data_IF_582964705797
#
_entry.id   IF_582964705797
#
_cell.length_a   1.000
_cell.length_b   1.000
_cell.length_c   1.000
_cell.angle_alpha   90.00
_cell.angle_beta   90.00
_cell.angle_gamma   90.00
#
_symmetry.space_group_name_H-M   'P 1'
#
loop_
_entity.id
_entity.type
_entity.pdbx_description
1 polymer ?
#
# COMPACT_ATOMS: atom_id res chain seq x y z
N UNK A 1 -59.57 -5.52 -5.32
CA UNK A 1 -58.42 -6.21 -4.59
C UNK A 1 -58.35 -5.21 -2.95
N UNK A 2 -58.71 -6.04 -1.88
CA UNK A 2 -58.55 -5.35 -1.53
C UNK A 2 -57.17 -4.99 -1.32
N UNK A 3 -56.55 -4.32 -0.06
CA UNK A 3 -55.52 -3.35 -0.01
C UNK A 3 -54.38 -5.07 0.85
N UNK A 4 -55.13 -5.81 1.80
CA UNK A 4 -54.63 -7.27 1.81
C UNK A 4 -53.98 -8.06 0.98
N UNK A 5 -54.52 -7.92 -0.03
CA UNK A 5 -54.23 -9.17 -1.38
C UNK A 5 -53.57 -8.14 -2.11
N UNK A 6 -52.59 -7.10 -2.37
CA UNK A 6 -52.22 -6.13 -2.67
C UNK A 6 -51.03 -6.64 -2.27
N UNK A 7 -50.52 -6.01 -1.13
CA UNK A 7 -49.34 -6.77 -0.30
C UNK A 7 -49.16 -8.05 -0.23
N UNK A 8 -49.75 -9.05 -0.44
CA UNK A 8 -49.32 -10.24 -0.21
C UNK A 8 -48.99 -10.67 -2.20
N UNK A 9 -49.93 -10.45 -2.94
CA UNK A 9 -48.63 -10.48 -4.27
C UNK A 9 -47.62 -9.99 -4.15
N UNK A 10 -47.36 -8.30 -3.77
CA UNK A 10 -46.13 -8.19 -3.72
C UNK A 10 -44.99 -8.47 -3.21
N UNK A 11 -45.58 -8.89 -1.47
CA UNK A 11 -44.41 -9.79 -1.28
C UNK A 11 -44.05 -11.63 -1.63
N UNK A 12 -45.41 -12.02 -2.50
CA UNK A 12 -45.29 -13.22 -3.03
C UNK A 12 -44.05 -12.61 -4.29
N UNK A 13 -44.09 -11.92 -5.09
CA UNK A 13 -43.53 -11.20 -5.94
C UNK A 13 -41.79 -10.83 -5.54
N UNK A 14 -41.47 -10.37 -4.61
CA UNK A 14 -40.21 -10.06 -3.98
C UNK A 14 -39.75 -11.50 -3.46
N UNK A 15 -40.61 -12.33 -3.21
CA UNK A 15 -39.83 -13.78 -3.21
C UNK A 15 -39.48 -14.40 -4.02
N UNK A 16 -40.22 -14.63 -5.29
CA UNK A 16 -40.12 -15.14 -5.98
C UNK A 16 -39.09 -15.16 -6.56
N UNK A 17 -38.46 -13.38 -6.71
CA UNK A 17 -37.55 -12.75 -7.48
C UNK A 17 -36.78 -12.59 -6.51
N UNK A 18 -36.55 -12.75 -5.39
CA UNK A 18 -35.23 -13.35 -4.05
C UNK A 18 -34.95 -15.00 -4.64
N UNK A 19 -35.52 -15.80 -4.58
CA UNK A 19 -35.50 -17.36 -5.34
C UNK A 19 -35.19 -17.55 -6.71
N UNK A 20 -35.08 -16.45 -7.18
CA UNK A 20 -35.00 -16.80 -8.65
C UNK A 20 -33.45 -16.27 -8.91
N UNK A 21 -32.88 -15.65 -8.24
CA UNK A 21 -31.56 -14.54 -8.78
C UNK A 21 -31.46 -13.62 -8.95
N UNK A 22 -32.56 -13.22 -9.71
CA UNK A 22 -33.11 -11.69 -9.91
C UNK A 22 -32.75 -10.62 -9.28
N UNK A 23 -32.98 -10.63 -8.13
CA UNK A 23 -32.87 -9.65 -7.15
C UNK A 23 -30.91 -9.48 -7.34
N UNK A 24 -30.82 -10.71 -7.22
CA UNK A 24 -29.25 -10.15 -7.35
C UNK A 24 -28.62 -9.66 -8.77
N UNK A 25 -29.15 -9.57 -9.90
CA UNK A 25 -28.74 -8.73 -11.10
C UNK A 25 -29.75 -7.63 -10.98
N UNK A 26 -30.87 -7.65 -10.31
CA UNK A 26 -31.55 -5.86 -10.32
C UNK A 26 -30.98 -5.14 -9.45
N UNK A 27 -30.28 -5.25 -8.38
CA UNK A 27 -29.66 -5.03 -7.07
C UNK A 27 -28.51 -5.32 -7.03
N UNK A 28 -27.66 -5.09 -8.19
CA UNK A 28 -26.03 -5.16 -8.11
C UNK A 28 -25.66 -4.11 -7.37
N UNK A 29 -25.43 -4.31 -6.24
CA UNK A 29 -25.06 -3.17 -5.36
C UNK A 29 -23.54 -3.66 -5.54
N UNK A 30 -23.02 -2.77 -6.52
CA UNK A 30 -21.33 -2.65 -6.52
C UNK A 30 -20.76 -2.58 -5.30
N UNK A 31 -19.78 -3.73 -5.16
CA UNK A 31 -19.23 -3.75 -3.97
C UNK A 31 -17.76 -2.85 -4.00
N UNK A 32 -17.61 -1.97 -3.52
CA UNK A 32 -16.28 -0.99 -3.88
C UNK A 32 -14.79 -1.61 -3.77
N UNK A 33 -14.14 -1.75 -3.88
CA UNK A 33 -12.72 -2.52 -3.53
C UNK A 33 -12.19 -1.38 -2.17
N UNK A 34 -11.49 -2.19 -1.21
CA UNK A 34 -10.73 -1.29 -0.07
C UNK A 34 -9.44 -1.18 -1.11
N UNK A 35 -8.52 -0.40 -0.92
CA UNK A 35 -6.94 -0.04 -1.28
C UNK A 35 -6.27 -0.03 -0.26
N UNK A 36 -5.11 -0.45 -0.10
CA UNK A 36 -3.99 -0.63 0.33
C UNK A 36 -2.92 -0.58 -0.44
N UNK A 37 -1.79 0.63 0.60
CA UNK A 37 -0.93 0.90 0.31
C UNK A 37 0.37 1.02 0.64
N UNK A 38 1.55 0.81 0.16
CA UNK A 38 2.48 0.97 0.56
C UNK A 38 2.73 2.58 1.33
N UNK A 39 3.62 2.72 2.10
CA UNK A 39 4.04 4.22 2.61
C UNK A 39 5.22 4.82 1.66
N UNK A 40 6.52 4.40 1.90
CA UNK A 40 7.92 4.64 0.76
C UNK A 40 7.48 4.83 -0.24
N UNK A 41 7.53 6.34 -0.59
CA UNK A 41 8.20 6.01 -2.43
C UNK A 41 6.28 6.04 -3.33
N UNK A 42 5.17 5.84 -2.04
CA UNK A 42 3.96 5.49 -2.52
C UNK A 42 3.09 6.45 -1.89
N UNK A 43 2.96 6.82 -0.60
CA UNK A 43 2.07 7.52 -0.01
C UNK A 43 3.06 9.08 0.19
N UNK A 44 3.94 8.99 0.43
CA UNK A 44 5.53 9.67 1.53
C UNK A 44 6.65 9.44 0.47
N UNK A 45 7.22 10.50 0.09
CA UNK A 45 8.12 10.73 -0.91
C UNK A 45 9.53 11.09 0.73
N UNK A 46 10.03 9.80 0.69
CA UNK A 46 11.30 9.46 1.73
C UNK A 46 12.60 9.38 1.01
N UNK A 47 12.87 9.76 -0.39
CA UNK A 47 13.87 9.33 -0.96
C UNK A 47 15.06 10.03 -0.37
N UNK A 48 14.88 11.53 -0.34
CA UNK A 48 15.58 12.37 0.23
C UNK A 48 16.02 11.74 1.58
N UNK A 49 15.33 11.72 2.41
CA UNK A 49 15.36 11.23 4.02
C UNK A 49 16.09 10.28 4.06
N UNK A 50 15.86 8.98 3.59
CA UNK A 50 16.72 7.54 3.39
C UNK A 50 17.82 7.99 2.85
N UNK A 51 18.18 8.62 2.31
CA UNK A 51 19.52 8.80 1.82
C UNK A 51 20.65 9.42 2.24
N UNK A 52 19.97 10.88 2.96
CA UNK A 52 20.78 11.44 3.57
C UNK A 52 21.03 11.05 4.90
N UNK A 53 19.79 10.12 5.52
CA UNK A 53 20.11 9.56 6.79
C UNK A 53 21.39 8.08 6.62
N UNK A 54 21.61 7.60 5.18
CA UNK A 54 22.34 6.84 5.00
C UNK A 54 23.54 7.18 5.02
N UNK A 55 23.75 8.58 4.05
CA UNK A 55 24.83 8.92 4.19
C UNK A 55 25.89 9.58 5.46
N UNK A 56 24.98 10.27 6.54
CA UNK A 56 25.38 10.33 7.68
C UNK A 56 26.01 8.78 8.21
N UNK A 57 25.39 8.28 8.41
CA UNK A 57 25.58 6.48 9.17
C UNK A 57 26.58 6.25 8.78
N UNK A 58 27.21 6.50 6.99
CA UNK A 58 28.37 6.22 6.41
C UNK A 58 29.66 7.05 6.65
N UNK A 59 29.13 8.31 7.09
CA UNK A 59 30.40 8.69 7.42
C UNK A 59 30.56 8.90 8.47
N UNK A 60 29.42 8.10 9.52
CA UNK A 60 30.28 8.30 11.07
C UNK A 60 31.14 6.83 10.79
N UNK A 61 30.42 5.94 10.33
CA UNK A 61 31.32 4.44 10.43
C UNK A 61 32.42 3.80 9.66
N UNK A 62 32.02 4.76 8.31
CA UNK A 62 33.47 4.82 7.31
C UNK A 62 33.33 5.87 6.67
N UNK A 63 33.97 6.64 6.81
CA UNK A 63 34.60 7.91 6.70
C UNK A 63 35.32 7.87 5.21
N UNK A 64 35.90 7.41 5.32
CA UNK A 64 36.89 6.88 3.44
C UNK A 64 35.57 6.18 2.28
N UNK A 65 34.23 5.82 2.71
CA UNK A 65 33.79 5.27 2.15
C UNK A 65 32.97 6.16 1.35
N UNK A 66 32.64 6.45 0.30
CA UNK A 66 31.72 7.28 -0.92
C UNK A 66 30.46 6.35 -1.16
N UNK A 67 29.23 6.50 -0.94
CA UNK A 67 27.95 5.54 -0.93
C UNK A 67 27.63 6.17 -2.57
N UNK A 68 27.81 5.54 -3.41
CA UNK A 68 27.28 5.75 -4.88
C UNK A 68 25.94 6.37 -5.16
N UNK A 69 24.67 6.88 -5.71
CA UNK A 69 24.01 6.82 -6.07
C UNK A 69 22.93 5.31 -6.44
N UNK A 70 23.86 4.71 -6.77
CA UNK A 70 23.33 3.24 -7.45
C UNK A 70 23.17 2.58 -5.92
N UNK A 71 24.02 2.24 -4.81
CA UNK A 71 24.16 1.97 -3.98
C UNK A 71 22.80 2.45 -2.73
N UNK A 72 22.86 3.66 -3.15
CA UNK A 72 21.65 4.56 -2.41
C UNK A 72 20.16 4.04 -2.72
N UNK A 73 20.13 3.67 -4.09
CA UNK A 73 18.61 3.10 -4.95
C UNK A 73 18.65 1.77 -4.27
N UNK A 74 19.70 1.08 -3.85
CA UNK A 74 19.65 -0.43 -3.40
C UNK A 74 19.24 -0.67 -2.38
N UNK A 75 19.11 0.28 -1.63
CA UNK A 75 18.65 0.33 -0.20
C UNK A 75 17.59 0.55 -0.03
N UNK A 76 16.38 0.60 -0.66
CA UNK A 76 14.85 0.66 -0.94
C UNK A 76 14.21 -0.78 -0.90
N UNK A 77 13.95 -1.36 -0.14
CA UNK A 77 13.24 -2.40 -0.10
C UNK A 77 13.89 -3.30 0.81
N UNK A 78 15.04 -3.21 0.69
CA UNK A 78 15.51 -4.72 2.03
C UNK A 78 15.50 -4.00 3.09
N UNK A 79 15.18 -4.77 4.37
CA UNK A 79 15.19 -4.31 5.64
C UNK A 79 16.69 -3.48 6.17
N UNK A 80 16.88 -2.93 6.74
CA UNK A 80 17.96 -2.65 7.44
C UNK A 80 19.07 -3.59 7.52
N UNK A 81 18.79 -4.28 8.09
CA UNK A 81 19.72 -5.65 8.92
C UNK A 81 20.42 -5.87 7.53
N UNK A 82 19.48 -6.66 6.49
CA UNK A 82 20.10 -6.59 5.01
C UNK A 82 21.21 -5.66 4.53
N UNK A 83 20.67 -4.78 4.23
CA UNK A 83 21.33 -3.50 3.74
C UNK A 83 23.04 -3.19 4.53
N UNK A 84 22.63 -3.17 6.00
CA UNK A 84 23.89 -3.33 7.01
C UNK A 84 24.73 -4.10 6.66
N UNK A 85 24.20 -5.51 6.60
CA UNK A 85 25.22 -6.72 6.45
C UNK A 85 26.11 -6.77 5.24
N UNK A 86 25.80 -5.85 4.12
CA UNK A 86 26.99 -6.02 3.31
C UNK A 86 28.12 -4.93 3.72
N UNK A 87 28.08 -4.25 4.73
CA UNK A 87 29.17 -3.34 4.55
C UNK A 87 29.70 -3.27 6.51
N UNK A 88 29.19 -3.66 6.98
CA UNK A 88 29.45 -3.73 8.10
C UNK A 88 29.37 -5.63 8.95
N UNK A 89 30.35 -5.69 10.25
CA UNK A 89 30.70 -6.92 10.52
C UNK A 89 28.84 -6.53 11.54
N UNK A 90 28.54 -8.05 11.79
CA UNK A 90 27.13 -8.55 12.35
C UNK A 90 26.93 -8.24 13.78
N UNK A 91 28.32 -8.02 14.25
CA UNK A 91 28.04 -7.61 15.83
C UNK A 91 27.92 -5.97 16.07
N UNK A 92 28.09 -5.57 14.69
CA UNK A 92 27.84 -4.30 14.99
C UNK A 92 26.55 -3.43 13.98
N UNK A 93 25.92 -4.43 13.94
CA UNK A 93 24.56 -4.31 12.98
C UNK A 93 23.10 -3.44 13.68
N UNK A 94 23.08 -3.81 14.94
CA UNK A 94 21.96 -3.44 15.81
C UNK A 94 22.99 -2.08 16.40
N UNK A 95 23.45 -1.84 16.66
CA UNK A 95 24.07 -0.26 17.20
C UNK A 95 24.26 0.43 16.20
N UNK A 96 24.51 -0.07 14.54
CA UNK A 96 24.46 0.97 13.42
C UNK A 96 23.02 1.03 13.40
N UNK A 97 21.74 0.27 13.39
CA UNK A 97 20.37 0.48 13.39
C UNK A 97 19.81 1.51 13.93
N UNK A 98 20.09 1.74 15.49
CA UNK A 98 19.85 2.40 16.20
C UNK A 98 20.20 3.39 16.25
N UNK A 99 21.61 3.65 15.48
CA UNK A 99 22.27 5.24 15.17
C UNK A 99 21.00 5.55 13.66
N UNK A 100 21.23 4.76 12.97
CA UNK A 100 20.49 4.91 11.46
C UNK A 100 19.19 5.76 12.08
N UNK A 101 18.39 4.83 12.81
CA UNK A 101 17.39 5.50 13.48
C UNK A 101 16.81 6.58 13.98
N UNK A 102 18.20 6.92 15.21
CA UNK A 102 18.23 8.41 15.46
C UNK A 102 18.26 9.62 14.74
N UNK A 103 19.25 9.30 13.61
CA UNK A 103 19.59 10.26 12.40
C UNK A 103 18.59 10.38 12.07
N UNK A 104 17.47 9.63 11.50
CA UNK A 104 16.34 9.17 10.63
C UNK A 104 15.31 10.13 11.12
N UNK A 105 15.13 10.12 12.79
CA UNK A 105 14.03 10.51 13.48
C UNK A 105 14.28 11.85 13.71
N UNK A 106 15.78 12.94 13.66
CA UNK A 106 16.32 13.63 13.53
C UNK A 106 16.01 14.84 12.39
N UNK A 107 16.03 14.08 11.20
CA UNK A 107 15.97 14.55 9.63
C UNK A 107 14.33 14.53 9.70
N UNK A 108 13.73 13.63 9.81
CA UNK A 108 12.67 13.41 9.25
C UNK A 108 11.40 14.87 9.62
N UNK A 109 11.45 15.64 9.86
CA UNK A 109 10.75 16.99 9.31
C UNK A 109 11.47 17.76 8.48
N UNK A 110 12.84 17.50 7.97
CA UNK A 110 13.52 18.46 6.68
C UNK A 110 13.07 18.02 5.31
N UNK A 111 12.97 16.65 5.41
CA UNK A 111 13.45 15.72 4.28
C UNK A 111 12.19 14.99 3.72
N UNK A 112 11.30 15.00 4.81
CA UNK A 112 10.01 14.07 4.51
C UNK A 112 8.90 15.40 3.74
N UNK A 113 8.56 14.47 2.42
CA UNK A 113 7.14 15.35 1.59
C UNK A 113 6.31 14.41 1.70
N UNK A 114 4.72 14.74 1.32
CA UNK A 114 3.97 13.85 1.05
C UNK A 114 4.14 13.56 -0.81
N UNK A 115 3.91 12.63 -1.33
CA UNK A 115 3.75 12.59 -2.34
C UNK A 115 2.73 13.04 -3.41
N UNK A 116 3.11 13.61 -5.08
CA UNK A 116 2.47 14.41 -5.22
C UNK A 116 1.27 13.41 -5.30
N UNK A 117 0.40 14.64 -5.20
CA UNK A 117 -1.49 14.54 -5.46
C UNK A 117 -2.36 12.66 -4.38
N UNK A 118 -1.35 12.27 -3.40
CA UNK A 118 -1.42 11.89 -2.36
C UNK A 118 -2.86 12.11 -1.73
N UNK A 119 -2.82 13.32 -1.06
CA UNK A 119 -4.01 13.68 -0.42
C UNK A 119 -4.92 13.84 -1.46
N UNK A 120 -5.24 14.26 -2.48
CA UNK A 120 -6.19 14.41 -3.59
C UNK A 120 -6.62 13.29 -3.73
N UNK A 121 -5.92 12.18 -4.03
CA UNK A 121 -6.38 10.98 -4.21
C UNK A 121 -7.41 10.63 -2.97
N UNK A 122 -6.87 10.35 -2.00
CA UNK A 122 -7.41 9.75 -0.95
C UNK A 122 -8.55 10.75 -0.32
N UNK A 123 -8.75 11.56 -0.68
CA UNK A 123 -9.68 12.31 -0.55
C UNK A 123 -11.37 11.84 -1.65
N UNK A 124 -10.16 11.45 -2.90
CA UNK A 124 -11.26 11.45 -3.74
C UNK A 124 -11.82 9.91 -3.06
N UNK A 125 -11.20 8.78 -3.50
CA UNK A 125 -11.38 7.73 -2.62
C UNK A 125 -12.32 7.63 -1.59
N UNK A 126 -12.16 8.68 -0.18
CA UNK A 126 -13.14 8.91 0.78
C UNK A 126 -14.41 9.66 0.34
N UNK A 127 -14.13 10.41 -0.66
CA UNK A 127 -15.35 10.77 -1.61
C UNK A 127 -16.42 9.69 -1.97
N UNK A 128 -16.08 8.84 -2.41
CA UNK A 128 -16.55 7.12 -3.07
C UNK A 128 -16.76 6.17 -1.85
N UNK A 129 -16.62 6.58 -0.93
CA UNK A 129 -16.41 5.84 0.53
C UNK A 129 -16.15 3.98 0.17
N UNK A 130 -14.58 4.48 -0.42
CA UNK A 130 -13.59 3.39 -0.45
C UNK A 130 -12.70 3.44 0.63
N UNK A 131 -12.38 2.39 1.39
CA UNK A 131 -11.85 2.53 2.93
C UNK A 131 -10.16 2.17 2.14
N UNK A 132 -9.77 2.83 3.28
CA UNK A 132 -7.85 2.56 2.66
C UNK A 132 -7.39 1.55 3.83
N UNK A 133 -6.05 1.54 3.64
CA UNK A 133 -5.36 0.42 4.74
C UNK A 133 -3.48 0.70 4.41
N UNK A 134 -2.83 1.34 5.26
CA UNK A 134 -2.04 1.12 5.04
C UNK A 134 -0.88 -0.17 5.33
N UNK A 135 0.21 -0.76 4.46
CA UNK A 135 0.80 -1.93 4.81
C UNK A 135 2.37 -1.73 4.42
N UNK A 136 3.63 -1.52 5.70
CA UNK A 136 4.84 -1.01 5.23
C UNK A 136 5.85 -1.72 5.98
N UNK A 137 6.37 -2.50 5.74
CA UNK A 137 8.23 -3.00 6.17
C UNK A 137 8.47 -2.10 7.25
N UNK A 138 8.20 -0.88 7.80
CA UNK A 138 8.57 -0.36 8.23
C UNK A 138 8.23 0.11 9.83
N UNK A 139 8.74 0.36 11.09
CA UNK A 139 8.12 0.35 12.05
C UNK A 139 6.95 1.09 11.95
N UNK A 140 5.70 0.77 13.04
CA UNK A 140 4.55 1.24 13.19
C UNK A 140 4.98 2.61 13.61
N UNK A 141 6.05 3.00 14.62
CA UNK A 141 5.94 3.64 15.03
C UNK A 141 6.47 5.39 13.78
N UNK A 142 7.22 4.70 12.74
CA UNK A 142 7.70 5.40 11.91
C UNK A 142 6.53 5.91 10.81
N UNK A 143 5.83 4.63 10.45
CA UNK A 143 4.42 4.76 10.03
C UNK A 143 3.53 5.74 10.27
N UNK A 144 3.39 5.77 11.63
CA UNK A 144 2.41 6.59 11.63
C UNK A 144 2.78 7.95 12.26
N UNK A 145 4.22 8.40 12.38
CA UNK A 145 4.80 9.87 12.20
C UNK A 145 5.11 9.94 11.17
N UNK A 146 4.71 9.27 10.06
CA UNK A 146 5.25 9.95 8.40
C UNK A 146 3.57 10.43 8.04
N UNK A 147 2.61 9.44 8.21
CA UNK A 147 1.70 9.86 7.73
C UNK A 147 0.84 11.21 8.61
N UNK A 148 1.19 11.34 9.70
CA UNK A 148 0.82 12.43 10.47
C UNK A 148 1.19 13.72 9.73
N UNK A 149 3.04 13.74 10.04
CA UNK A 149 2.78 14.65 9.09
C UNK A 149 3.00 15.17 7.43
N UNK A 150 2.64 14.28 6.77
CA UNK A 150 1.65 14.49 5.57
C UNK A 150 0.64 14.89 5.79
N UNK A 151 0.09 15.20 6.91
CA UNK A 151 -1.60 14.94 7.05
C UNK A 151 -2.23 14.05 6.67
N UNK A 152 -1.76 12.97 6.02
CA UNK A 152 -2.40 11.64 5.55
C UNK A 152 -2.80 10.20 6.96
N UNK A 153 -2.78 11.25 8.23
CA UNK A 153 -3.41 9.74 9.25
C UNK A 153 -4.80 9.72 9.51
N UNK A 154 -5.47 10.88 8.86
CA UNK A 154 -7.06 10.59 8.97
C UNK A 154 -7.79 9.86 7.87
N UNK A 155 -6.98 9.45 6.67
CA UNK A 155 -7.59 8.70 6.05
C UNK A 155 -7.89 7.20 5.89
N UNK A 156 -7.00 6.79 6.80
CA UNK A 156 -6.92 5.26 7.16
C UNK A 156 -7.46 4.93 7.76
N UNK A 157 -8.31 3.83 8.43
CA UNK A 157 -8.87 2.37 8.82
C UNK A 157 -8.20 1.84 9.59
N UNK A 158 -6.98 1.23 8.76
CA UNK A 158 -6.08 0.24 9.44
C UNK A 158 -4.42 0.76 8.87
N UNK A 159 -3.33 0.37 9.73
CA UNK A 159 -2.25 0.97 9.39
C UNK A 159 -1.41 0.06 9.99
N UNK A 160 -0.70 -0.86 8.81
CA UNK A 160 0.10 -2.19 9.44
C UNK A 160 1.40 -1.56 9.27
N UNK A 161 2.56 -1.70 10.55
CA UNK A 161 3.80 -1.37 10.58
C UNK A 161 4.24 -3.15 10.96
N UNK A 162 5.95 -2.84 10.87
CA UNK A 162 6.60 -4.03 10.79
C UNK A 162 5.97 -4.90 12.15
N UNK A 163 5.83 -4.54 12.82
CA UNK A 163 5.54 -5.36 14.61
C UNK A 163 4.19 -6.08 14.23
N UNK A 164 3.58 -5.20 13.61
CA UNK A 164 2.07 -6.39 13.07
C UNK A 164 1.76 -6.72 12.28
N UNK A 165 2.85 -6.88 11.19
CA UNK A 165 2.87 -8.17 9.99
C UNK A 165 3.44 -9.15 10.42
N UNK A 166 2.92 -10.65 10.43
CA UNK A 166 3.42 -11.97 10.52
C UNK A 166 4.74 -12.61 10.07
N UNK A 167 4.98 -11.63 8.60
CA UNK A 167 5.70 -11.85 8.01
C UNK A 167 6.25 -10.54 7.42
N UNK A 168 7.32 -9.67 6.55
CA UNK A 168 7.24 -8.54 5.70
C UNK A 168 6.98 -8.61 4.38
N UNK A 169 6.88 -8.00 3.66
CA UNK A 169 6.83 -8.03 2.22
C UNK A 169 8.08 -8.66 1.68
N UNK A 170 8.06 -9.72 0.88
CA UNK A 170 7.08 -9.83 -0.13
C UNK A 170 6.34 -10.83 0.51
N UNK A 171 5.77 -11.44 1.51
CA UNK A 171 4.87 -12.34 2.13
C UNK A 171 2.97 -11.10 1.75
N UNK A 172 2.25 -11.88 1.51
CA UNK A 172 1.52 -11.64 1.63
C UNK A 172 0.23 -11.13 3.18
N UNK A 173 0.99 -11.89 4.11
CA UNK A 173 0.54 -11.95 5.31
C UNK A 173 -0.13 -10.61 5.76
N UNK A 174 0.65 -9.35 5.76
CA UNK A 174 0.04 -8.17 6.36
C UNK A 174 -0.73 -7.61 5.30
N UNK A 175 -0.75 -7.89 4.00
CA UNK A 175 -2.41 -7.33 2.94
C UNK A 175 -3.34 -8.55 3.41
N UNK A 176 -3.56 -9.53 4.00
CA UNK A 176 -4.56 -10.54 4.42
C UNK A 176 -5.05 -9.67 5.16
N UNK A 177 -4.12 -9.73 6.44
CA UNK A 177 -4.51 -9.31 7.94
C UNK A 177 -5.36 -7.81 7.87
N UNK A 178 -4.55 -6.94 6.82
CA UNK A 178 -5.02 -5.78 6.56
C UNK A 178 -6.69 -5.63 6.33
N UNK A 179 -7.06 -6.83 5.18
CA UNK A 179 -8.16 -7.43 4.75
C UNK A 179 -9.35 -7.80 5.77
N UNK A 180 -8.62 -8.68 6.44
CA UNK A 180 -9.20 -9.38 7.41
C UNK A 180 -10.00 -7.80 8.51
N UNK A 181 -9.06 -7.09 8.58
CA UNK A 181 -9.15 -5.89 9.60
C UNK A 181 -10.14 -4.85 9.04
N UNK A 182 -10.64 -5.02 7.64
CA UNK A 182 -11.00 -4.15 7.06
C UNK A 182 -12.23 -5.03 6.81
N UNK A 183 -12.91 -6.28 7.10
CA UNK A 183 -13.87 -7.11 6.67
C UNK A 183 -14.52 -7.03 5.33
N UNK A 184 -13.08 -7.15 4.53
CA UNK A 184 -13.24 -7.54 2.91
C UNK A 184 -12.42 -8.50 2.65
N UNK A 185 -12.88 -9.20 1.02
CA UNK A 185 -12.64 -10.34 0.15
C UNK A 185 -11.01 -9.86 -0.10
N UNK A 186 -10.45 -10.84 -0.24
CA UNK A 186 -9.37 -10.82 -1.22
C UNK A 186 -9.50 -9.93 -2.13
N UNK A 187 -10.24 -10.56 -3.04
CA UNK A 187 -11.04 -10.36 -4.24
C UNK A 187 -11.31 -9.02 -5.05
N UNK A 188 -11.94 -8.60 -3.79
CA UNK A 188 -11.94 -6.99 -3.47
C UNK A 188 -10.89 -6.05 -3.09
N UNK A 189 -9.88 -6.29 -3.40
CA UNK A 189 -9.18 -5.65 -2.76
C UNK A 189 -7.69 -4.86 -4.25
N UNK A 190 -7.52 -3.83 -4.12
CA UNK A 190 -6.40 -3.35 -4.65
C UNK A 190 -5.26 -2.98 -3.68
N UNK A 191 -4.13 -3.56 -4.49
CA UNK A 191 -2.63 -3.14 -3.63
C UNK A 191 -1.74 -2.08 -4.29
N UNK A 192 -1.35 -1.15 -3.55
CA UNK A 192 -0.75 -0.07 -4.42
C UNK A 192 0.96 0.16 -4.09
N UNK A 193 1.77 -0.04 -4.84
CA UNK A 193 3.32 0.12 -4.41
C UNK A 193 4.09 0.36 -5.35
N UNK A 194 5.67 0.73 -4.95
CA UNK A 194 6.41 1.42 -6.08
C UNK A 194 7.61 -0.10 -5.82
N UNK A 195 7.69 -0.56 -5.47
CA UNK A 195 8.36 -1.90 -4.99
C UNK A 195 8.22 -3.18 -5.77
N UNK A 196 9.16 -4.01 -6.17
CA UNK A 196 9.02 -5.50 -6.43
C UNK A 196 8.62 -6.40 -5.32
N UNK A 197 8.31 -6.01 -4.05
CA UNK A 197 8.28 -6.84 -3.04
C UNK A 197 7.07 -6.38 -3.26
N UNK A 198 6.18 -5.11 -3.65
CA UNK A 198 5.17 -5.20 -3.24
C UNK A 198 4.05 -5.82 -4.38
N UNK A 199 4.20 -6.04 -5.63
CA UNK A 199 3.44 -5.86 -6.54
C UNK A 199 4.10 -8.16 -6.11
N UNK A 200 5.06 -8.53 -5.81
CA UNK A 200 4.48 -10.05 -5.09
C UNK A 200 4.28 -10.68 -4.11
N UNK A 201 4.02 -9.36 -3.02
CA UNK A 201 2.78 -9.33 -2.06
C UNK A 201 1.49 -9.46 -2.46
N UNK A 202 0.97 -8.69 -3.08
CA UNK A 202 0.08 -8.59 -3.70
C UNK A 202 -0.48 -9.73 -4.88
N UNK A 203 0.30 -10.24 -5.23
CA UNK A 203 0.14 -11.28 -6.78
C UNK A 203 -0.34 -12.49 -5.52
N UNK A 204 0.74 -12.73 -4.53
CA UNK A 204 0.37 -13.75 -3.70
C UNK A 204 -0.82 -14.18 -2.57
N UNK A 205 -1.58 -12.91 -2.78
CA UNK A 205 -2.92 -13.19 -1.96
C UNK A 205 -3.70 -12.74 -3.50
N UNK A 206 -3.39 -12.80 -4.21
CA UNK A 206 -4.62 -12.74 -5.67
C UNK A 206 -5.03 -11.13 -5.57
N UNK A 207 -4.62 -10.35 -5.21
CA UNK A 207 -5.17 -8.71 -5.25
C UNK A 207 -4.71 -8.04 -6.61
N UNK A 208 -5.20 -7.38 -7.21
CA UNK A 208 -5.25 -6.41 -7.85
C UNK A 208 -4.34 -5.19 -7.53
N UNK A 209 -2.78 -5.89 -8.26
CA UNK A 209 -1.73 -5.26 -7.78
C UNK A 209 -1.37 -3.67 -9.09
N UNK A 210 -1.39 -2.62 -8.31
CA UNK A 210 -0.65 -1.78 -8.95
C UNK A 210 0.34 -1.20 -8.52
N UNK A 211 1.62 -1.14 -9.36
CA UNK A 211 2.71 -0.43 -9.51
C UNK A 211 2.59 0.86 -9.46
N UNK A 212 3.18 1.68 -8.44
CA UNK A 212 3.46 3.33 -8.65
C UNK A 212 4.92 3.85 -9.00
N UNK A 213 4.98 4.30 -10.03
CA UNK A 213 6.26 4.87 -10.16
C UNK A 213 6.32 6.18 -10.86
N UNK A 214 6.84 7.66 -10.54
CA UNK A 214 7.45 8.76 -11.43
C UNK A 214 9.18 8.12 -11.74
N UNK A 215 9.94 7.54 -11.61
CA UNK A 215 11.37 7.24 -11.97
C UNK A 215 10.58 6.18 -13.23
N UNK A 216 11.44 6.27 -14.55
CA UNK A 216 11.70 5.52 -15.44
C UNK A 216 12.15 3.72 -14.72
N UNK A 217 13.09 4.20 -13.93
CA UNK A 217 14.27 2.84 -13.91
C UNK A 217 13.06 2.29 -12.81
N UNK A 218 12.61 2.67 -12.51
CA UNK A 218 11.85 2.14 -10.97
C UNK A 218 10.69 1.13 -11.72
N UNK A 219 9.70 2.16 -12.55
CA UNK A 219 9.27 1.41 -13.23
C UNK A 219 9.68 0.33 -14.56
N UNK A 220 10.90 0.14 -14.60
CA UNK A 220 11.45 -0.88 -15.73
C UNK A 220 11.19 -2.50 -14.68
N UNK A 221 11.52 -1.85 -13.34
CA UNK A 221 11.30 -3.12 -12.41
C UNK A 221 10.64 -3.67 -12.00
N UNK A 222 9.40 -2.76 -11.67
CA UNK A 222 7.83 -3.01 -11.72
C UNK A 222 7.50 -4.13 -12.63
N UNK A 223 7.75 -3.49 -14.30
CA UNK A 223 7.41 -4.00 -15.28
C UNK A 223 7.50 -5.52 -15.26
N UNK A 224 8.92 -5.52 -15.14
CA UNK A 224 10.04 -7.28 -14.41
C UNK A 224 8.77 -8.01 -13.59
N UNK A 225 8.12 -7.46 -13.17
CA UNK A 225 7.06 -7.88 -11.48
C UNK A 225 6.07 -8.56 -12.40
N UNK A 226 5.43 -7.82 -13.30
CA UNK A 226 3.96 -7.86 -14.15
C UNK A 226 2.98 -7.44 -13.28
N UNK A 227 2.51 -6.48 -12.69
CA UNK A 227 2.06 -5.98 -12.02
C UNK A 227 0.67 -5.52 -13.34
N UNK A 228 -0.74 -5.74 -12.45
CA UNK A 228 -2.04 -5.66 -13.02
C UNK A 228 -2.03 -4.14 -14.15
N UNK A 229 -1.54 -3.48 -13.45
CA UNK A 229 -1.24 -1.62 -14.14
C UNK A 229 -0.11 -1.31 -13.27
N UNK A 230 0.22 -0.03 -14.33
CA UNK A 230 1.29 0.66 -13.88
C UNK A 230 0.97 2.07 -13.75
N UNK A 231 1.27 2.71 -12.85
CA UNK A 231 0.71 4.35 -13.11
C UNK A 231 1.62 5.17 -12.43
N UNK A 232 1.55 6.63 -12.74
CA UNK A 232 2.38 7.58 -12.51
C UNK A 232 2.02 8.30 -12.02
N UNK A 233 1.03 9.05 -11.69
CA UNK A 233 0.01 9.47 -11.19
C UNK A 233 -0.60 8.85 -10.32
N UNK A 234 -1.00 9.57 -8.39
CA UNK A 234 -1.89 8.65 -7.92
C UNK A 234 -3.38 8.78 -8.15
N UNK A 235 -3.66 10.30 -8.78
CA UNK A 235 -5.17 10.25 -9.38
C UNK A 235 -5.86 9.54 -9.96
N UNK A 236 -5.00 8.83 -10.56
CA UNK A 236 -5.54 7.48 -11.38
C UNK A 236 -6.03 6.44 -11.11
N UNK A 237 -5.73 6.46 -9.07
CA UNK A 237 -6.72 5.26 -8.85
C UNK A 237 -7.67 5.18 -8.60
N UNK A 238 -8.40 6.89 -8.61
CA UNK A 238 -9.98 7.03 -8.74
C UNK A 238 -10.56 6.76 -9.57
N UNK A 239 -10.35 7.14 -10.40
CA UNK A 239 -11.04 6.12 -11.73
C UNK A 239 -10.66 4.70 -11.67
N UNK A 240 -9.48 4.38 -11.88
CA UNK A 240 -9.84 3.11 -11.72
C UNK A 240 -10.92 1.99 -10.75
N UNK A 241 -11.00 2.90 -9.37
CA UNK A 241 -11.98 1.95 -8.29
C UNK A 241 -13.24 2.29 -9.24
N UNK A 242 -13.60 2.85 -10.17
CA UNK A 242 -15.19 2.84 -10.20
C UNK A 242 -15.39 1.99 -11.57
N UNK A 243 -14.15 1.34 -12.14
CA UNK A 243 -14.30 0.96 -13.45
C UNK A 243 -14.95 -0.54 -13.04
N UNK A 244 -15.95 -0.85 -13.20
CA UNK A 244 -16.45 -2.25 -13.09
C UNK A 244 -15.68 -3.42 -13.71
N UNK A 245 -15.30 -4.27 -12.82
CA UNK A 245 -14.84 -5.55 -13.14
C UNK A 245 -13.09 -5.67 -12.97
N UNK A 246 -12.48 -4.18 -13.23
CA UNK A 246 -11.18 -4.23 -13.91
C UNK A 246 -10.52 -4.95 -12.55
N UNK A 247 -10.68 -4.96 -11.46
CA UNK A 247 -10.23 -5.54 -10.03
C UNK A 247 -10.55 -6.75 -9.76
N UNK A 248 -11.98 -7.24 -10.33
CA UNK A 248 -12.50 -8.44 -9.84
C UNK A 248 -12.21 -9.51 -10.87
N UNK A 249 -11.93 -9.23 -11.98
CA UNK A 249 -11.63 -10.35 -13.05
C UNK A 249 -9.71 -11.02 -13.22
N UNK A 250 -10.18 -12.04 -12.36
CA UNK A 250 -9.29 -13.29 -12.10
C UNK A 250 -8.84 -14.17 -13.35
N UNK A 251 -9.06 -13.48 -14.43
CA UNK A 251 -8.87 -13.95 -15.72
C UNK A 251 -7.32 -13.83 -16.27
N UNK A 252 -6.23 -13.00 -15.43
CA UNK A 252 -4.82 -12.13 -15.42
C UNK A 252 -4.12 -12.96 -14.97
N UNK A 253 -4.26 -14.57 -14.45
CA UNK A 253 -2.81 -14.91 -13.97
C UNK A 253 -2.79 -16.28 -14.57
#
# INVERSE_FOLDING_TARGET
LRTAQLVSIALMVIGILGLTGVFHKVFHWKKKPVVLFDLDGTLIDSQKLVFETFKRVFKEYKPDYELSNEELYSFFGPTLEVTFSKYFPEDQIESIIDRYQAINKQLHKDFLEEMPHAKEMLEGLKTEGIQCAVVSNKRIEIVKRGLKQAGLDTYFEVVLGKELLPEPKPSASGLIEACNLLHTGRDDCIYVGDNVSDILAAKKMAAYSVGFSVDERQRVALEKAHPCKIINDLMQLVPLCKEDHVWSDNTIW
#
